data_IF_090821045738
#
_entry.id   IF_090821045738
#
_cell.length_a   1.000
_cell.length_b   1.000
_cell.length_c   1.000
_cell.angle_alpha   90.00
_cell.angle_beta   90.00
_cell.angle_gamma   90.00
#
_symmetry.space_group_name_H-M   'P 1'
#
loop_
_entity.id
_entity.type
_entity.pdbx_description
1 polymer ?
#
# COMPACT_ATOMS: atom_id res chain seq x y z
N UNK A 1 -58.99 -11.56 -36.66
CA UNK A 1 -59.17 -12.81 -36.05
C UNK A 1 -58.19 -12.13 -34.53
N UNK A 2 -59.46 -11.54 -33.47
CA UNK A 2 -58.99 -11.08 -32.36
C UNK A 2 -58.92 -12.22 -31.43
N UNK A 3 -58.26 -12.04 -30.22
CA UNK A 3 -57.86 -13.28 -29.59
C UNK A 3 -59.09 -13.61 -28.75
N UNK A 4 -59.94 -12.68 -28.51
CA UNK A 4 -61.79 -13.00 -27.98
C UNK A 4 -62.05 -14.29 -29.08
N UNK A 5 -61.55 -13.94 -30.26
CA UNK A 5 -62.87 -15.05 -31.10
C UNK A 5 -62.05 -16.37 -31.13
N UNK A 6 -60.92 -16.97 -30.41
CA UNK A 6 -59.80 -18.10 -30.80
C UNK A 6 -60.00 -19.05 -29.97
N UNK A 7 -61.18 -19.35 -28.69
CA UNK A 7 -61.70 -19.95 -27.94
C UNK A 7 -60.99 -20.62 -26.73
N UNK A 8 -61.33 -20.94 -25.76
CA UNK A 8 -60.75 -21.10 -24.85
C UNK A 8 -59.26 -22.51 -24.64
N UNK A 9 -58.90 -23.22 -25.76
CA UNK A 9 -58.34 -24.41 -26.11
C UNK A 9 -57.48 -24.11 -26.94
N UNK A 10 -57.02 -23.09 -27.74
CA UNK A 10 -56.10 -22.12 -28.69
C UNK A 10 -54.81 -21.72 -27.95
N UNK A 11 -53.87 -23.06 -28.41
CA UNK A 11 -52.47 -22.41 -27.27
C UNK A 11 -52.15 -20.76 -27.85
N UNK A 12 -51.52 -20.39 -26.88
CA UNK A 12 -51.36 -19.34 -27.05
C UNK A 12 -50.13 -18.60 -28.01
N UNK A 13 -50.31 -18.24 -29.34
CA UNK A 13 -49.90 -17.68 -30.03
C UNK A 13 -48.31 -16.88 -29.68
N UNK A 14 -47.38 -18.07 -29.67
CA UNK A 14 -45.78 -17.48 -29.33
C UNK A 14 -45.76 -16.96 -30.41
N UNK A 15 -44.55 -15.35 -29.80
CA UNK A 15 -44.20 -14.62 -31.19
C UNK A 15 -43.45 -15.29 -32.02
N UNK A 16 -43.51 -15.72 -33.49
CA UNK A 16 -42.77 -16.43 -34.09
C UNK A 16 -41.30 -16.14 -34.28
N UNK A 17 -40.52 -17.22 -33.59
CA UNK A 17 -38.97 -16.91 -33.48
C UNK A 17 -38.29 -16.86 -34.92
N UNK A 18 -38.81 -16.89 -36.04
CA UNK A 18 -37.89 -16.44 -37.38
C UNK A 18 -38.35 -14.97 -36.97
N UNK A 19 -37.08 -14.43 -37.77
CA UNK A 19 -36.46 -13.09 -38.01
C UNK A 19 -37.15 -12.51 -39.26
N UNK A 20 -38.41 -11.62 -38.78
CA UNK A 20 -38.50 -10.76 -40.30
C UNK A 20 -38.10 -9.48 -40.16
N UNK A 21 -37.41 -9.22 -41.07
CA UNK A 21 -37.10 -7.97 -41.66
C UNK A 21 -37.43 -6.80 -41.68
N UNK A 22 -38.91 -7.05 -41.81
CA UNK A 22 -39.96 -6.14 -41.90
C UNK A 22 -40.67 -5.64 -40.64
N UNK A 23 -40.27 -6.21 -39.70
CA UNK A 23 -40.59 -5.76 -38.15
C UNK A 23 -39.25 -5.10 -37.86
N UNK A 24 -40.21 -3.80 -37.92
CA UNK A 24 -38.97 -2.77 -37.15
C UNK A 24 -39.29 -3.49 -35.58
N UNK A 25 -37.90 -3.82 -34.75
CA UNK A 25 -37.71 -4.59 -33.72
C UNK A 25 -38.44 -2.50 -32.72
N UNK A 26 -39.66 -2.44 -33.03
CA UNK A 26 -40.17 -0.89 -32.32
C UNK A 26 -40.81 -1.50 -30.72
N UNK A 27 -40.54 -2.69 -30.43
CA UNK A 27 -41.17 -2.54 -28.56
C UNK A 27 -40.32 -1.76 -27.80
N UNK A 28 -40.77 -0.65 -27.81
CA UNK A 28 -39.61 0.11 -26.86
C UNK A 28 -39.50 -0.38 -25.56
N UNK A 29 -38.61 -1.14 -25.36
CA UNK A 29 -37.98 -1.97 -24.36
C UNK A 29 -37.82 -0.77 -23.10
N UNK A 30 -38.62 -1.15 -21.98
CA UNK A 30 -38.10 -0.16 -20.97
C UNK A 30 -37.12 0.40 -20.87
N UNK A 31 -36.34 1.75 -20.78
CA UNK A 31 -34.96 1.93 -20.77
C UNK A 31 -34.62 0.77 -19.48
N UNK A 32 -33.69 0.25 -19.27
CA UNK A 32 -33.26 -0.81 -18.58
C UNK A 32 -32.42 -0.04 -17.70
N UNK A 33 -33.23 -0.06 -16.68
CA UNK A 33 -33.12 0.95 -15.28
C UNK A 33 -31.66 0.58 -14.46
N UNK A 34 -31.68 -0.80 -14.10
CA UNK A 34 -30.61 -1.23 -14.11
C UNK A 34 -29.57 -1.47 -14.05
N UNK A 35 -29.56 -1.74 -15.85
CA UNK A 35 -28.13 -1.11 -16.65
C UNK A 35 -27.98 0.26 -16.59
N UNK A 36 -28.67 1.12 -16.41
CA UNK A 36 -28.19 2.67 -16.35
C UNK A 36 -27.75 2.88 -14.78
N UNK A 37 -28.29 2.23 -14.18
CA UNK A 37 -27.86 2.46 -12.30
C UNK A 37 -26.06 1.63 -11.89
N UNK A 38 -26.25 0.45 -13.05
CA UNK A 38 -24.88 -0.12 -12.66
C UNK A 38 -23.89 0.45 -13.41
N UNK A 39 -23.97 1.08 -14.53
CA UNK A 39 -23.21 2.06 -15.24
C UNK A 39 -23.04 3.29 -14.65
N UNK A 40 -23.66 4.18 -13.60
CA UNK A 40 -23.48 5.25 -12.98
C UNK A 40 -22.64 4.46 -11.53
N UNK A 41 -22.99 3.53 -10.90
CA UNK A 41 -21.84 2.88 -10.00
C UNK A 41 -20.41 2.38 -10.72
N UNK A 42 -20.46 2.36 -11.45
CA UNK A 42 -19.16 1.75 -12.35
C UNK A 42 -18.85 2.99 -12.05
N UNK A 43 -19.04 3.98 -13.26
CA UNK A 43 -18.19 5.62 -13.70
C UNK A 43 -17.82 5.82 -12.48
N UNK A 44 -18.76 6.28 -10.48
CA UNK A 44 -18.16 6.68 -9.87
C UNK A 44 -17.02 5.77 -9.25
N UNK A 45 -16.98 4.41 -8.94
CA UNK A 45 -15.63 3.60 -8.72
C UNK A 45 -14.43 3.74 -9.89
N UNK A 46 -14.71 4.17 -10.97
CA UNK A 46 -13.59 4.60 -11.77
C UNK A 46 -12.96 5.64 -11.61
N UNK A 47 -13.87 6.81 -11.46
CA UNK A 47 -13.47 7.99 -11.02
C UNK A 47 -12.54 7.76 -9.47
N UNK A 48 -13.00 7.37 -8.63
CA UNK A 48 -12.85 6.89 -7.36
C UNK A 48 -11.19 6.76 -7.55
N UNK A 49 -11.11 5.62 -7.92
CA UNK A 49 -9.44 4.66 -8.12
C UNK A 49 -8.68 5.59 -8.87
N UNK A 50 -9.24 6.40 -10.06
CA UNK A 50 -8.43 7.47 -10.60
C UNK A 50 -8.07 8.40 -9.94
N UNK A 51 -9.22 9.05 -9.12
CA UNK A 51 -9.14 10.23 -7.79
C UNK A 51 -7.45 9.18 -7.19
N UNK A 52 -7.76 8.63 -6.42
CA UNK A 52 -7.19 7.91 -5.36
C UNK A 52 -4.86 7.50 -5.97
N UNK A 53 -5.34 7.07 -7.27
CA UNK A 53 -4.45 6.72 -8.13
C UNK A 53 -3.27 8.43 -8.08
N UNK A 54 -4.03 9.03 -8.96
CA UNK A 54 -3.53 10.42 -9.04
C UNK A 54 -3.22 11.40 -7.92
N UNK A 55 -3.93 11.46 -7.14
CA UNK A 55 -3.36 11.90 -5.64
C UNK A 55 -2.65 11.31 -4.74
N UNK A 56 -2.27 10.47 -5.26
CA UNK A 56 -1.58 8.94 -4.28
C UNK A 56 -2.04 9.03 -2.81
N UNK A 57 -1.77 7.54 -2.78
CA UNK A 57 -2.32 6.83 -0.85
C UNK A 57 -1.57 7.45 -0.56
N UNK A 58 0.52 7.92 -0.79
CA UNK A 58 1.33 7.89 -0.10
C UNK A 58 1.89 8.99 -0.48
N UNK A 59 2.63 9.81 0.18
CA UNK A 59 3.47 10.99 -0.27
C UNK A 59 4.23 10.59 -0.53
N UNK A 60 4.81 11.10 -1.76
CA UNK A 60 6.48 10.34 -2.62
C UNK A 60 7.54 10.03 -1.31
N UNK A 61 7.49 10.70 -0.74
CA UNK A 61 8.84 10.46 0.46
C UNK A 61 8.48 9.79 1.51
N UNK A 62 7.16 8.88 1.95
CA UNK A 62 7.08 8.62 3.56
C UNK A 62 7.50 7.55 3.38
N UNK A 63 8.34 6.97 4.64
CA UNK A 63 8.66 6.15 4.55
C UNK A 63 8.08 4.47 4.96
N UNK A 64 8.24 3.38 4.60
CA UNK A 64 7.29 2.15 4.71
C UNK A 64 7.03 2.16 6.22
N UNK A 65 5.42 1.43 6.67
CA UNK A 65 5.21 1.81 8.09
C UNK A 65 5.77 0.21 8.63
N UNK A 66 7.13 0.29 9.53
CA UNK A 66 7.65 -0.86 9.64
C UNK A 66 7.10 -1.18 11.27
N UNK A 67 6.32 -0.61 11.79
CA UNK A 67 5.76 -1.26 13.03
C UNK A 67 6.44 -0.02 13.63
N UNK A 68 5.84 -0.42 15.16
CA UNK A 68 6.35 0.65 16.57
C UNK A 68 7.87 -0.49 17.09
N UNK A 69 8.80 -0.07 17.44
CA UNK A 69 9.85 -0.66 17.96
C UNK A 69 9.50 -1.57 19.12
N UNK A 70 9.82 -2.78 18.72
CA UNK A 70 9.86 -3.98 20.08
C UNK A 70 10.33 -3.11 20.85
N UNK A 71 10.35 -2.84 22.49
CA UNK A 71 11.18 -2.25 23.06
C UNK A 71 12.08 -4.00 23.70
N UNK A 72 13.08 -3.81 24.48
CA UNK A 72 14.19 -4.66 24.56
C UNK A 72 13.38 -6.31 24.74
N UNK A 73 13.27 -7.19 24.58
CA UNK A 73 12.67 -8.08 24.70
C UNK A 73 13.41 -9.14 25.40
N UNK A 74 14.27 -8.73 25.86
CA UNK A 74 15.80 -9.20 26.53
C UNK A 74 16.15 -8.77 27.50
N UNK A 75 15.49 -8.93 29.21
CA UNK A 75 16.19 -8.43 29.91
C UNK A 75 17.43 -9.78 30.59
N UNK A 76 18.35 -8.58 30.81
CA UNK A 76 19.45 -9.19 31.48
C UNK A 76 18.97 -10.35 32.28
N UNK A 77 19.94 -11.55 32.45
CA UNK A 77 19.70 -12.55 33.53
C UNK A 77 19.88 -12.35 34.67
N UNK A 78 19.08 -12.43 35.61
CA UNK A 78 19.56 -11.92 36.98
C UNK A 78 20.52 -12.57 37.20
N UNK A 79 21.49 -11.69 38.54
CA UNK A 79 23.02 -12.14 38.66
C UNK A 79 23.24 -13.62 38.89
N UNK A 80 22.70 -14.30 39.64
CA UNK A 80 23.28 -16.12 39.84
C UNK A 80 22.78 -16.62 38.68
N UNK A 81 22.05 -16.24 38.02
CA UNK A 81 22.32 -16.61 36.26
C UNK A 81 23.22 -16.19 34.81
N UNK A 82 24.15 -15.38 35.59
CA UNK A 82 24.98 -14.57 34.87
C UNK A 82 26.25 -15.49 35.13
N UNK A 83 27.11 -15.97 33.51
CA UNK A 83 28.39 -17.22 33.29
C UNK A 83 29.54 -16.37 34.42
N UNK A 84 29.82 -17.07 35.27
CA UNK A 84 31.20 -16.30 36.13
C UNK A 84 32.44 -15.99 35.15
N UNK A 85 32.78 -14.87 34.92
CA UNK A 85 33.87 -14.12 34.40
C UNK A 85 34.85 -14.85 34.69
N UNK A 86 35.36 -15.98 34.20
CA UNK A 86 36.95 -16.75 34.49
C UNK A 86 38.14 -15.86 34.26
N UNK A 87 37.75 -14.78 33.55
CA UNK A 87 38.91 -13.79 33.31
C UNK A 87 39.10 -12.58 34.43
N UNK A 88 38.12 -12.63 35.19
CA UNK A 88 38.35 -11.77 35.87
C UNK A 88 39.07 -12.25 37.55
N UNK A 89 39.26 -13.63 37.39
CA UNK A 89 40.61 -13.70 38.29
C UNK A 89 41.76 -14.69 37.74
N UNK A 90 42.45 -14.12 36.45
CA UNK A 90 43.28 -13.76 35.38
C UNK A 90 44.20 -12.87 35.80
N UNK A 91 44.94 -12.64 37.07
CA UNK A 91 45.94 -11.26 37.30
C UNK A 91 47.04 -11.64 36.08
N UNK A 92 46.68 -12.26 34.54
CA UNK A 92 47.57 -11.93 33.17
C UNK A 92 47.83 -10.89 33.35
N UNK A 93 48.73 -10.45 33.82
CA UNK A 93 49.66 -8.92 33.33
C UNK A 93 48.86 -7.78 34.34
N UNK A 94 48.98 -7.93 35.55
CA UNK A 94 49.27 -6.57 36.47
C UNK A 94 50.39 -6.19 36.55
N UNK A 95 50.82 -4.63 35.70
CA UNK A 95 51.58 -4.27 35.64
C UNK A 95 52.41 -4.31 37.22
N UNK A 96 53.88 -4.40 36.72
CA UNK A 96 55.03 -3.93 38.05
C UNK A 96 54.10 -2.79 38.56
N UNK A 97 54.34 -2.20 40.01
CA UNK A 97 54.41 -1.51 41.06
C UNK A 97 54.94 -0.31 40.39
N UNK A 98 55.53 0.36 39.54
CA UNK A 98 56.01 1.71 38.95
C UNK A 98 55.95 1.06 37.32
N UNK A 99 54.80 0.54 36.34
CA UNK A 99 54.72 0.63 35.16
C UNK A 99 54.24 1.87 34.58
N UNK A 100 54.89 2.78 33.57
CA UNK A 100 54.41 4.02 33.16
C UNK A 100 53.23 3.88 32.45
N UNK A 101 52.20 4.66 32.74
CA UNK A 101 51.07 4.45 32.30
C UNK A 101 50.99 4.81 31.00
N UNK A 102 49.82 3.87 30.26
CA UNK A 102 50.15 3.44 28.79
C UNK A 102 49.79 4.72 28.30
N UNK A 103 50.71 5.50 27.05
CA UNK A 103 49.82 6.52 26.35
C UNK A 103 49.06 6.10 25.62
N UNK A 104 47.93 7.30 25.91
CA UNK A 104 46.82 7.53 25.06
C UNK A 104 46.87 7.59 23.73
N UNK A 105 46.14 6.56 22.81
CA UNK A 105 46.48 6.33 21.63
C UNK A 105 45.69 7.51 20.80
N UNK A 106 46.69 8.26 19.78
CA UNK A 106 46.05 9.70 18.92
C UNK A 106 45.72 8.82 18.19
N UNK A 107 44.12 9.55 18.06
CA UNK A 107 43.29 8.91 17.12
C UNK A 107 43.50 9.76 15.94
N UNK A 108 42.85 9.87 14.43
CA UNK A 108 42.94 10.18 13.06
C UNK A 108 41.68 11.06 13.16
N UNK A 109 41.57 12.48 12.63
CA UNK A 109 40.77 13.43 13.03
C UNK A 109 39.23 12.04 12.07
N UNK A 110 37.85 12.72 12.92
CA UNK A 110 36.80 11.83 12.12
C UNK A 110 36.33 12.42 10.87
N UNK A 111 36.09 11.93 10.11
CA UNK A 111 35.49 11.93 8.50
C UNK A 111 34.64 13.04 8.35
N UNK A 112 35.07 14.16 7.09
CA UNK A 112 34.83 15.56 6.65
C UNK A 112 32.93 15.35 6.82
N UNK A 113 32.20 16.66 7.36
CA UNK A 113 30.21 16.31 7.56
C UNK A 113 30.25 16.40 5.79
N UNK A 114 28.92 15.95 5.67
CA UNK A 114 28.36 16.27 4.30
C UNK A 114 28.26 17.50 3.63
N UNK A 115 28.33 18.16 3.02
CA UNK A 115 27.80 19.33 2.22
C UNK A 115 26.19 19.71 2.28
N UNK A 116 25.79 21.00 2.79
CA UNK A 116 24.29 20.88 2.78
C UNK A 116 23.96 20.78 1.27
N UNK A 117 22.77 20.23 0.79
CA UNK A 117 22.07 20.03 -0.35
C UNK A 117 21.84 21.79 -1.10
N UNK A 118 22.09 21.75 -2.39
CA UNK A 118 21.89 23.39 -2.95
C UNK A 118 19.80 23.18 -2.73
N UNK A 119 19.33 24.63 -2.41
CA UNK A 119 18.16 24.97 -2.38
C UNK A 119 17.84 24.44 -4.08
N UNK A 120 16.41 24.60 -4.02
CA UNK A 120 16.08 24.03 -5.66
C UNK A 120 15.46 25.18 -6.34
N UNK A 121 16.03 25.62 -7.28
CA UNK A 121 15.40 26.41 -8.43
C UNK A 121 14.08 26.71 -8.69
N UNK A 122 14.20 27.78 -9.06
CA UNK A 122 12.18 28.16 -9.17
C UNK A 122 11.61 27.44 -10.01
N UNK A 123 10.85 27.26 -10.72
CA UNK A 123 10.38 26.73 -12.16
C UNK A 123 10.19 27.76 -12.79
N UNK A 124 10.65 28.17 -13.88
CA UNK A 124 10.32 28.87 -15.30
C UNK A 124 8.51 28.50 -15.65
N UNK A 125 8.34 29.89 -15.07
CA UNK A 125 6.65 30.33 -15.82
C UNK A 125 6.97 29.92 -17.40
N UNK A 126 6.21 29.57 -18.07
CA UNK A 126 6.15 29.86 -19.50
C UNK A 126 4.77 30.40 -20.11
N UNK A 127 4.45 31.99 -20.25
CA UNK A 127 3.39 32.70 -20.57
C UNK A 127 3.11 32.02 -22.31
#
# INVERSE_FOLDING_TARGET
MSDQERGAYTPPTDEPLAFDARRTTGERRPVPMTLVASAVVLVVLVVAVVLFYRSGVRSRNEAPNVGEPVAAVKTAPAQDAQPVDEAASLDVYVAEPNAPAPAQPTFAPGPEQPAPRPAPSAPVAVA
#
